data_IF_914052759486
#
_entry.id   IF_914052759486
#
_cell.length_a   1.000
_cell.length_b   1.000
_cell.length_c   1.000
_cell.angle_alpha   90.00
_cell.angle_beta   90.00
_cell.angle_gamma   90.00
#
_symmetry.space_group_name_H-M   'P 1'
#
loop_
_entity.id
_entity.type
_entity.pdbx_description
1 polymer ?
#
# COMPACT_ATOMS: atom_id res chain seq x y z
N UNK A 1 12.61 12.76 5.28
CA UNK A 1 13.02 11.01 6.21
C UNK A 1 12.54 11.15 7.25
N UNK A 2 12.70 9.47 7.95
CA UNK A 2 11.52 9.23 8.46
C UNK A 2 12.04 9.13 10.15
N UNK A 3 11.69 10.27 10.98
CA UNK A 3 12.38 10.39 12.60
C UNK A 3 11.50 9.40 13.53
N UNK A 4 10.36 9.04 13.00
CA UNK A 4 9.09 8.32 14.37
C UNK A 4 9.30 7.20 13.87
N UNK A 5 9.67 6.56 13.08
CA UNK A 5 9.33 4.72 12.85
C UNK A 5 10.43 4.42 11.95
N UNK A 6 11.83 3.99 12.69
CA UNK A 6 13.18 3.99 11.54
C UNK A 6 12.82 2.43 11.42
N UNK A 7 12.90 1.69 11.81
CA UNK A 7 12.21 0.34 11.95
C UNK A 7 10.49 -0.12 10.72
N UNK A 8 9.83 0.87 10.01
CA UNK A 8 9.00 1.05 9.62
C UNK A 8 9.49 1.00 8.21
N UNK A 9 9.08 -0.36 7.02
CA UNK A 9 9.21 -0.80 5.89
C UNK A 9 8.23 -0.45 5.02
N UNK A 10 8.17 0.42 3.51
CA UNK A 10 7.52 0.09 2.79
C UNK A 10 7.61 -0.56 1.36
N UNK A 11 7.23 -1.85 0.83
CA UNK A 11 7.49 -2.26 -0.07
C UNK A 11 6.23 -2.46 -1.21
N UNK A 12 6.54 -1.77 -2.35
CA UNK A 12 5.80 -1.36 -3.70
C UNK A 12 5.63 -3.06 -4.18
N UNK A 13 4.58 -4.10 -4.04
CA UNK A 13 4.30 -5.52 -4.66
C UNK A 13 4.45 -4.97 -6.12
N UNK A 14 3.20 -4.45 -6.57
CA UNK A 14 2.84 -4.03 -7.78
C UNK A 14 2.08 -2.73 -8.21
N UNK A 15 2.38 -2.26 -9.14
CA UNK A 15 1.43 -0.83 -9.52
C UNK A 15 0.73 -1.36 -11.10
N UNK A 16 -0.08 -0.65 -11.10
CA UNK A 16 -1.03 -0.77 -12.14
C UNK A 16 -1.55 0.43 -12.43
N UNK A 17 -1.37 1.05 -14.00
CA UNK A 17 -1.81 2.41 -14.33
C UNK A 17 -2.97 1.97 -15.73
N UNK A 18 -4.04 3.06 -15.64
CA UNK A 18 -4.63 3.42 -16.38
C UNK A 18 -5.07 4.60 -16.95
N UNK A 19 -5.45 5.00 -17.88
CA UNK A 19 -6.28 6.05 -17.97
C UNK A 19 -5.18 6.99 -17.12
N UNK A 20 -6.31 7.67 -16.64
CA UNK A 20 -5.88 8.93 -15.34
C UNK A 20 -5.31 8.25 -13.94
N UNK A 21 -5.92 6.82 -13.75
CA UNK A 21 -5.81 6.23 -12.17
C UNK A 21 -4.60 5.49 -12.06
N UNK A 22 -3.93 5.50 -11.14
CA UNK A 22 -2.90 4.06 -10.85
C UNK A 22 -3.14 3.82 -9.58
N UNK A 23 -3.18 2.59 -9.35
CA UNK A 23 -3.52 1.59 -8.23
C UNK A 23 -2.04 0.76 -7.76
N UNK A 24 -1.96 1.11 -6.27
CA UNK A 24 -0.77 0.46 -5.87
C UNK A 24 -0.98 -0.75 -4.90
N UNK A 25 -0.04 -1.76 -4.83
CA UNK A 25 -0.86 -3.13 -3.76
C UNK A 25 0.71 -2.81 -2.87
N UNK A 26 0.32 -2.34 -1.84
CA UNK A 26 2.11 -2.17 -1.12
C UNK A 26 1.98 -3.24 0.36
N UNK A 27 2.62 -3.52 0.86
CA UNK A 27 3.25 -4.46 2.09
C UNK A 27 3.86 -3.39 2.56
N UNK A 28 3.62 -3.31 4.17
CA UNK A 28 4.14 -2.17 5.16
C UNK A 28 4.81 -2.94 6.58
N UNK A 29 5.94 -2.74 6.66
CA UNK A 29 6.37 -3.69 7.82
C UNK A 29 6.33 -2.42 9.11
N UNK A 30 5.50 -2.44 9.58
CA UNK A 30 5.55 -1.63 11.24
C UNK A 30 6.59 -2.17 12.35
N UNK A 31 6.80 -0.76 13.43
CA UNK A 31 7.13 -1.80 14.85
C UNK A 31 6.65 -2.86 15.28
N UNK A 32 7.23 -3.67 15.78
CA UNK A 32 6.34 -4.93 16.60
C UNK A 32 6.39 -5.96 15.61
N UNK A 33 7.14 -6.05 14.50
CA UNK A 33 6.38 -6.73 13.54
C UNK A 33 5.41 -6.81 12.84
N UNK A 34 4.29 -5.34 13.28
CA UNK A 34 2.89 -5.12 12.50
C UNK A 34 2.60 -4.90 11.21
N UNK A 35 2.08 -6.11 10.17
CA UNK A 35 1.99 -6.37 8.91
C UNK A 35 0.58 -5.25 8.62
N UNK A 36 0.71 -4.52 7.17
CA UNK A 36 -0.43 -4.19 6.62
C UNK A 36 -0.42 -4.67 5.36
N UNK A 37 -1.05 -4.48 4.18
CA UNK A 37 -1.51 -4.62 3.01
C UNK A 37 -2.66 -3.18 2.46
N UNK A 38 -2.25 -2.05 1.67
CA UNK A 38 -2.69 -1.45 1.58
C UNK A 38 -3.03 -1.33 0.18
N UNK A 39 -3.91 -1.32 -0.49
CA UNK A 39 -4.30 -0.57 -2.02
C UNK A 39 -5.25 0.83 -2.16
N UNK A 40 -3.63 1.53 -2.44
CA UNK A 40 -3.77 2.83 -2.47
C UNK A 40 -4.38 3.09 -4.13
N UNK A 41 -4.94 4.10 -4.30
CA UNK A 41 -5.57 4.36 -5.49
C UNK A 41 -5.12 6.02 -5.61
N UNK A 42 -5.14 6.18 -6.94
CA UNK A 42 -4.79 8.04 -7.15
C UNK A 42 -5.33 8.60 -8.38
N UNK A 43 -6.12 8.98 -8.79
CA UNK A 43 -6.44 9.63 -9.80
C UNK A 43 -5.43 10.90 -10.11
N UNK A 44 -5.05 11.29 -11.48
CA UNK A 44 -4.19 12.08 -11.72
C UNK A 44 -5.02 13.72 -12.75
N UNK A 45 -4.90 14.51 -12.93
CA UNK A 45 -5.36 15.75 -13.34
C UNK A 45 -4.68 15.57 -14.98
N UNK A 46 -4.75 16.28 -15.82
CA UNK A 46 -4.50 16.69 -16.95
C UNK A 46 -3.26 16.96 -17.29
N UNK A 47 -2.53 17.90 -16.09
CA UNK A 47 -1.32 18.90 -15.75
C UNK A 47 -0.20 17.19 -14.75
N UNK A 48 -1.11 16.19 -14.89
CA UNK A 48 0.09 15.32 -14.19
C UNK A 48 -0.49 14.95 -12.23
N UNK A 49 -1.41 16.11 -11.70
CA UNK A 49 -0.76 16.02 -10.14
C UNK A 49 -2.26 15.34 -9.72
N UNK A 50 -1.87 14.67 -8.91
CA UNK A 50 -2.62 13.63 -7.84
C UNK A 50 -3.56 14.74 -7.48
N UNK A 51 -5.03 14.53 -8.02
CA UNK A 51 -5.83 15.25 -7.83
C UNK A 51 -7.62 14.56 -6.95
N UNK A 52 -7.10 13.33 -6.54
CA UNK A 52 -7.92 12.54 -5.87
C UNK A 52 -6.73 11.13 -5.08
N UNK A 53 -7.47 10.30 -4.05
CA UNK A 53 -6.73 9.53 -3.26
C UNK A 53 -7.72 9.05 -2.50
N UNK A 54 -7.54 7.60 -2.76
CA UNK A 54 -8.60 6.87 -1.47
C UNK A 54 -7.49 5.48 -1.31
N UNK A 55 -8.08 4.90 0.19
CA UNK A 55 -7.34 3.58 0.32
C UNK A 55 -8.32 2.54 0.88
N UNK A 56 -7.69 1.03 0.78
CA UNK A 56 -8.22 0.12 1.51
C UNK A 56 -7.07 -0.09 1.75
N UNK A 57 -7.22 -0.14 3.65
CA UNK A 57 -5.87 -0.89 4.44
C UNK A 57 -6.34 -2.43 5.05
N UNK A 58 -5.60 -3.00 5.37
CA UNK A 58 -5.95 -4.52 6.16
C UNK A 58 -4.83 -4.96 6.86
N UNK A 59 -4.73 -5.15 8.20
CA UNK A 59 -3.76 -5.98 8.57
C UNK A 59 -3.59 -7.36 8.04
N UNK A 60 -2.17 -7.64 8.31
CA UNK A 60 -2.52 -9.36 7.72
C UNK A 60 -2.38 -9.92 9.17
N UNK A 61 -3.42 -10.81 9.00
CA UNK A 61 -3.95 -11.76 10.34
C UNK A 61 -2.79 -12.50 10.46
N UNK A 62 -2.69 -12.63 11.68
CA UNK A 62 -1.58 -13.39 12.78
C UNK A 62 -1.97 -15.16 11.94
N UNK A 63 -3.10 -15.43 11.95
CA UNK A 63 -3.22 -17.19 10.85
C UNK A 63 -4.25 -16.93 9.93
N UNK A 64 -3.84 -17.19 8.81
CA UNK A 64 -4.81 -17.46 7.34
C UNK A 64 -4.85 -18.57 7.38
N UNK A 65 -6.48 -18.58 6.94
CA UNK A 65 -7.06 -20.36 6.57
C UNK A 65 -6.83 -19.95 4.75
N UNK A 66 -5.58 -18.93 4.15
CA UNK A 66 -5.36 -18.95 3.00
C UNK A 66 -4.33 -19.20 2.67
N UNK A 67 -3.72 -20.81 2.11
CA UNK A 67 -2.77 -20.80 2.13
C UNK A 67 -1.83 -19.86 1.12
N UNK A 68 -2.18 -19.15 0.12
CA UNK A 68 -1.82 -17.95 0.08
C UNK A 68 -0.92 -16.73 0.88
N UNK A 69 -0.05 -15.57 0.40
CA UNK A 69 0.45 -14.87 1.20
C UNK A 69 -1.22 -13.29 0.63
N UNK A 70 -0.97 -12.95 1.23
CA UNK A 70 -2.28 -11.79 0.62
C UNK A 70 -1.49 -10.61 -0.17
N UNK A 71 -0.10 -10.85 -0.44
CA UNK A 71 0.68 -10.16 -2.08
C UNK A 71 1.79 -11.48 -2.18
#
# INVERSE_FOLDING_TARGET
MQLAYPEKSIEFVRVIAQDDLVALHTHQVWPDNDQYVTMDFFRFDPQGKICEHWDAIQQIPKTSENPNKMY
#
